data_IF_259254857834
#
_entry.id   IF_259254857834
#
_cell.length_a   1.000
_cell.length_b   1.000
_cell.length_c   1.000
_cell.angle_alpha   90.00
_cell.angle_beta   90.00
_cell.angle_gamma   90.00
#
_symmetry.space_group_name_H-M   'P 1'
#
loop_
_entity.id
_entity.type
_entity.pdbx_description
1 polymer ?
#
# COMPACT_ATOMS: atom_id res chain seq x y z
N UNK A 1 -5.24 17.27 3.41
CA UNK A 1 -5.05 16.79 2.21
C UNK A 1 -3.68 17.12 1.87
N UNK A 2 -2.34 16.06 1.76
CA UNK A 2 -0.78 16.36 1.70
C UNK A 2 -0.90 15.19 0.42
N UNK A 3 -0.35 16.04 -0.30
CA UNK A 3 0.00 14.87 -1.94
C UNK A 3 1.59 15.03 -1.38
N UNK A 4 1.82 13.35 -1.87
CA UNK A 4 2.66 12.60 -1.96
C UNK A 4 3.68 12.48 -2.95
N UNK A 5 2.92 12.33 -3.62
CA UNK A 5 3.54 12.41 -5.28
C UNK A 5 2.44 12.37 -6.52
N UNK A 6 2.85 11.70 -7.80
CA UNK A 6 1.58 12.02 -9.33
C UNK A 6 1.03 11.02 -8.88
N UNK A 7 0.42 10.19 -7.94
CA UNK A 7 -0.51 9.22 -7.83
C UNK A 7 -1.09 9.33 -6.45
N UNK A 8 -0.42 9.55 -5.65
CA UNK A 8 -0.78 9.29 -4.15
C UNK A 8 -0.93 10.33 -3.28
N UNK A 9 -2.17 10.70 -2.30
CA UNK A 9 -2.11 11.82 -1.48
C UNK A 9 -2.87 11.13 -0.21
N UNK A 10 -2.19 12.04 1.22
CA UNK A 10 -2.86 11.81 2.49
C UNK A 10 -3.66 12.69 2.53
N UNK A 11 -5.47 11.78 2.90
CA UNK A 11 -6.33 12.51 3.68
C UNK A 11 -6.11 12.44 5.46
N UNK A 12 -7.37 13.23 5.88
CA UNK A 12 -7.20 13.37 7.46
C UNK A 12 -6.96 11.67 7.56
N UNK A 13 -7.33 10.60 7.18
CA UNK A 13 -7.90 9.14 7.64
C UNK A 13 -7.78 7.92 6.63
N UNK A 14 -7.07 8.27 5.70
CA UNK A 14 -6.55 7.41 4.50
C UNK A 14 -5.55 7.80 3.26
N UNK A 15 -4.99 6.34 2.49
CA UNK A 15 -4.09 6.90 1.70
C UNK A 15 -4.90 7.06 0.75
N UNK A 16 -5.23 7.85 -0.12
CA UNK A 16 -5.78 8.06 -2.05
C UNK A 16 -4.63 8.18 -2.98
N UNK A 17 -5.14 6.79 -3.48
CA UNK A 17 -4.49 7.08 -5.23
C UNK A 17 -5.78 7.50 -5.83
N UNK A 18 -5.02 8.24 -6.89
CA UNK A 18 -5.60 9.08 -8.26
C UNK A 18 -5.17 8.31 -9.42
N UNK A 19 -5.71 7.26 -9.13
CA UNK A 19 -5.07 6.26 -10.65
C UNK A 19 -5.56 6.99 -12.12
N UNK A 20 -4.80 6.51 -13.12
CA UNK A 20 -5.24 7.21 -14.22
C UNK A 20 -6.77 7.24 -15.07
N UNK A 21 -7.29 6.35 -14.42
CA UNK A 21 -9.10 5.56 -14.96
C UNK A 21 -9.37 5.82 -13.47
N UNK A 22 -9.33 5.27 -11.80
CA UNK A 22 -9.84 5.43 -10.99
C UNK A 22 -9.21 5.95 -9.91
N UNK A 23 -9.92 6.25 -8.34
CA UNK A 23 -9.78 6.23 -7.47
C UNK A 23 -9.68 5.13 -6.84
N UNK A 24 -8.77 5.00 -5.91
CA UNK A 24 -8.70 4.27 -5.09
C UNK A 24 -8.03 4.68 -3.59
N UNK A 25 -8.58 4.24 -2.37
CA UNK A 25 -8.95 4.34 -1.30
C UNK A 25 -8.48 3.19 0.28
N UNK A 26 -7.45 3.49 0.43
CA UNK A 26 -6.83 3.11 1.96
C UNK A 26 -7.05 3.46 2.92
N UNK A 27 -8.16 3.14 3.82
CA UNK A 27 -8.44 3.57 5.34
C UNK A 27 -6.99 3.50 6.16
N UNK A 28 -6.85 4.53 7.38
CA UNK A 28 -5.55 4.39 7.71
C UNK A 28 -5.82 3.30 8.91
N UNK A 29 -6.74 2.71 9.14
CA UNK A 29 -7.16 1.73 9.57
C UNK A 29 -6.71 0.18 9.09
N UNK A 30 -6.95 0.53 8.03
CA UNK A 30 -6.51 -0.98 6.80
C UNK A 30 -4.96 -0.83 6.75
N UNK A 31 -4.27 0.37 6.76
CA UNK A 31 -2.82 0.22 6.27
C UNK A 31 -2.11 -1.17 6.09
N UNK A 32 -2.37 -1.72 7.60
CA UNK A 32 -1.75 -3.01 8.41
C UNK A 32 -2.25 -4.34 8.35
N UNK A 33 -3.70 -4.25 7.44
CA UNK A 33 -4.95 -5.54 6.79
C UNK A 33 -3.76 -6.40 6.54
N UNK A 34 -3.78 -7.46 7.12
CA UNK A 34 -3.51 -9.25 6.83
C UNK A 34 -3.99 -9.53 5.52
N UNK A 35 -3.57 -9.51 4.43
CA UNK A 35 -4.01 -10.80 3.07
C UNK A 35 -4.87 -12.02 3.29
N UNK A 36 -5.57 -11.91 2.40
CA UNK A 36 -6.42 -13.16 1.91
C UNK A 36 -5.17 -14.73 1.94
N UNK A 37 -5.53 -15.70 1.98
CA UNK A 37 -4.68 -16.82 1.39
C UNK A 37 -4.27 -16.65 0.23
N UNK A 38 -3.13 -17.12 -0.27
CA UNK A 38 -1.94 -17.74 0.75
C UNK A 38 -1.31 -16.91 1.67
N UNK A 39 -1.32 -15.68 2.02
CA UNK A 39 -0.10 -14.87 2.25
C UNK A 39 -1.05 -14.15 3.93
N UNK A 40 -2.05 -15.28 4.20
CA UNK A 40 -2.79 -14.56 5.32
C UNK A 40 -2.21 -14.60 6.98
N UNK A 41 -2.14 -13.44 7.71
CA UNK A 41 -1.33 -13.69 9.05
C UNK A 41 0.26 -12.98 8.67
N UNK A 42 0.66 -13.36 7.39
CA UNK A 42 1.93 -13.38 7.41
C UNK A 42 2.42 -11.95 6.13
N UNK A 43 1.79 -11.20 5.36
CA UNK A 43 2.17 -10.15 4.71
C UNK A 43 0.77 -9.12 4.77
N UNK A 44 1.04 -7.93 4.95
CA UNK A 44 0.84 -6.80 4.08
C UNK A 44 -0.18 -7.00 3.12
N UNK A 45 -2.00 -6.93 2.73
CA UNK A 45 -2.20 -7.17 1.93
C UNK A 45 -1.59 -5.81 0.87
N UNK A 46 -2.06 -4.60 0.99
CA UNK A 46 -1.89 -3.46 0.16
C UNK A 46 -0.78 -3.71 -0.96
N UNK A 47 0.16 -3.84 -0.50
CA UNK A 47 1.62 -4.50 -1.26
C UNK A 47 1.30 -5.19 -2.42
N UNK A 48 0.99 -6.19 -1.99
CA UNK A 48 0.19 -6.85 -2.77
C UNK A 48 -0.77 -7.24 -3.91
N UNK A 49 -2.00 -6.53 -3.31
CA UNK A 49 -3.19 -6.05 -4.28
C UNK A 49 -2.98 -5.10 -5.22
N UNK A 50 -1.69 -4.02 -5.02
CA UNK A 50 -1.74 -2.95 -6.00
C UNK A 50 -0.40 -3.38 -6.79
N UNK A 51 0.40 -4.32 -6.37
CA UNK A 51 1.37 -4.98 -7.01
C UNK A 51 0.70 -6.20 -8.40
N UNK A 52 -0.77 -6.32 -8.30
CA UNK A 52 -1.31 -6.95 -9.08
C UNK A 52 -2.66 -5.53 -10.26
N UNK A 53 -2.56 -4.67 -9.89
CA UNK A 53 -3.31 -3.61 -10.76
C UNK A 53 -2.29 -2.93 -11.58
N UNK A 54 -2.89 -2.99 -12.86
CA UNK A 54 -1.69 -2.38 -14.21
C UNK A 54 -1.83 -0.43 -13.78
N UNK A 55 -2.94 0.23 -13.35
CA UNK A 55 -3.31 1.40 -13.25
C UNK A 55 -2.57 1.97 -12.42
N UNK A 56 -1.54 1.59 -11.88
CA UNK A 56 -0.41 2.28 -10.67
C UNK A 56 0.61 1.76 -10.86
N UNK A 57 1.80 3.50 -10.68
CA UNK A 57 2.95 3.19 -10.42
C UNK A 57 3.22 2.42 -9.26
N UNK A 58 3.94 1.24 -9.04
CA UNK A 58 3.97 0.28 -7.82
C UNK A 58 5.07 1.15 -6.93
N UNK A 59 6.12 1.98 -7.26
CA UNK A 59 7.40 2.59 -6.88
C UNK A 59 6.58 3.37 -6.50
N UNK A 60 5.55 4.77 -6.68
CA UNK A 60 4.99 5.71 -5.92
C UNK A 60 4.06 5.29 -5.43
N UNK A 61 3.49 4.03 -5.36
CA UNK A 61 2.93 3.69 -4.50
C UNK A 61 3.57 2.71 -3.39
N UNK A 62 4.80 2.49 -3.43
CA UNK A 62 5.62 1.86 -2.16
C UNK A 62 6.04 3.21 -1.06
N UNK A 63 6.22 4.12 -2.09
CA UNK A 63 6.58 5.75 -1.40
C UNK A 63 5.76 5.93 -0.53
N UNK A 64 4.51 6.19 -0.83
CA UNK A 64 3.42 7.01 -0.46
C UNK A 64 2.70 6.15 0.55
N UNK A 65 2.86 4.74 0.80
CA UNK A 65 2.70 3.61 1.56
C UNK A 65 3.37 3.88 2.87
N UNK A 66 4.58 3.85 2.28
CA UNK A 66 5.51 3.80 3.43
C UNK A 66 5.42 5.40 4.46
N UNK A 67 5.48 6.62 3.69
CA UNK A 67 4.27 7.61 4.26
C UNK A 67 3.24 7.71 4.97
N UNK A 68 2.40 6.97 4.03
CA UNK A 68 1.55 7.12 5.43
C UNK A 68 1.31 5.98 6.69
N UNK A 69 1.87 4.93 6.48
CA UNK A 69 2.67 4.11 7.47
C UNK A 69 3.22 4.48 8.66
N UNK A 70 4.18 6.39 8.40
CA UNK A 70 4.35 6.90 9.87
C UNK A 70 3.63 7.94 9.64
N UNK A 71 2.83 8.39 9.05
CA UNK A 71 2.06 9.78 9.33
C UNK A 71 0.52 8.99 10.03
N UNK A 72 0.69 8.02 9.86
CA UNK A 72 -0.27 7.34 11.13
C UNK A 72 -0.23 6.58 11.81
N UNK A 73 1.47 6.51 12.26
CA UNK A 73 1.97 5.44 13.15
C UNK A 73 1.13 6.10 14.86
N UNK A 74 0.95 4.87 15.34
CA UNK A 74 0.27 5.40 16.85
C UNK A 74 -1.14 5.56 16.71
N UNK A 75 -2.09 6.37 15.94
CA UNK A 75 -3.08 6.46 15.27
C UNK A 75 -4.08 5.05 14.95
N UNK A 76 -3.05 4.18 14.79
CA UNK A 76 -3.98 3.04 14.35
C UNK A 76 -3.54 1.50 14.50
N UNK A 77 -4.34 0.84 14.92
CA UNK A 77 -3.32 -0.50 15.57
C UNK A 77 -3.93 -1.64 14.74
N UNK A 78 -2.80 -2.53 14.49
CA UNK A 78 -1.73 -2.91 14.84
C UNK A 78 0.01 -1.90 14.62
N UNK A 79 0.63 -2.04 15.58
CA UNK A 79 1.74 -1.19 14.62
C UNK A 79 2.49 -1.80 13.77
N UNK A 80 3.28 -0.92 13.19
CA UNK A 80 3.96 -1.52 11.43
C UNK A 80 4.82 -2.59 11.79
N UNK A 81 5.21 -3.83 11.76
CA UNK A 81 6.10 -5.06 11.70
C UNK A 81 6.84 -4.30 10.45
N UNK A 82 7.66 -4.01 10.57
CA UNK A 82 8.74 -3.88 9.56
C UNK A 82 9.29 -4.35 8.85
N UNK A 83 9.26 -5.66 9.30
CA UNK A 83 9.67 -7.43 8.42
C UNK A 83 9.04 -7.78 7.39
N UNK A 84 7.69 -7.85 8.28
CA UNK A 84 6.47 -7.69 7.60
C UNK A 84 6.34 -6.82 6.16
N UNK A 85 6.57 -5.70 6.87
CA UNK A 85 6.31 -4.84 5.11
C UNK A 85 7.44 -4.53 4.10
N UNK A 86 8.82 -4.93 4.64
CA UNK A 86 9.52 -5.17 3.54
C UNK A 86 9.42 -6.47 2.68
N UNK A 87 8.58 -7.41 3.46
CA UNK A 87 8.66 -8.98 3.06
C UNK A 87 7.31 -8.57 1.95
N UNK A 88 6.05 -7.94 2.46
CA UNK A 88 5.20 -7.37 1.53
C UNK A 88 5.14 -7.04 0.34
N UNK A 89 6.43 -5.48 0.19
CA UNK A 89 6.48 -4.57 -0.48
C UNK A 89 7.12 -5.65 -1.87
N UNK A 90 8.31 -6.30 -1.17
CA UNK A 90 9.39 -7.47 -2.34
C UNK A 90 7.84 -8.57 -2.68
N UNK A 91 7.19 -8.78 -1.93
CA UNK A 91 6.28 -9.49 -2.70
C UNK A 91 5.06 -8.94 -3.99
N UNK A 92 4.67 -7.51 -3.41
CA UNK A 92 4.22 -6.42 -4.48
C UNK A 92 5.16 -6.51 -6.24
N UNK A 93 6.18 -6.29 -5.23
CA UNK A 93 7.10 -5.82 -6.49
C UNK A 93 7.37 -7.31 -7.46
N UNK A 94 7.10 -8.96 -7.29
CA UNK A 94 7.37 -9.97 -7.67
C UNK A 94 5.68 -9.85 -8.49
N UNK A 95 4.88 -9.45 -8.19
CA UNK A 95 3.49 -9.79 -8.54
C UNK A 95 3.39 -8.04 -9.90
N UNK A 96 4.08 -6.88 -9.53
CA UNK A 96 4.18 -5.70 -10.42
C UNK A 96 5.15 -6.36 -11.86
N UNK A 97 6.70 -7.16 -11.50
CA UNK A 97 7.34 -7.10 -12.83
C UNK A 97 6.57 -8.47 -13.37
N UNK A 98 5.98 -9.45 -12.78
CA UNK A 98 4.89 -9.99 -13.72
C UNK A 98 3.50 -9.60 -14.83
N UNK A 99 3.47 -8.20 -14.26
CA UNK A 99 2.21 -7.83 -15.64
C UNK A 99 3.30 -7.79 -16.82
N UNK A 100 4.36 -7.10 -16.75
CA UNK A 100 5.07 -6.56 -17.53
C UNK A 100 5.77 -7.72 -18.64
N UNK A 101 5.45 -8.61 -18.32
CA UNK A 101 6.00 -9.98 -19.54
C UNK A 101 4.71 -10.27 -20.06
#
# INVERSE_FOLDING_TARGET
MTVINDEWELTEDSLRGRGKISYYEIGADRLTETGNAPYKGELYDWPIQIGQKINFDYQLFVEAFRQALEHFADRYQPAVDVAILEASIDKGSEFDKQKHE
#
